data_IF_292299422879
#
_entry.id   IF_292299422879
#
_cell.length_a   1.000
_cell.length_b   1.000
_cell.length_c   1.000
_cell.angle_alpha   90.00
_cell.angle_beta   90.00
_cell.angle_gamma   90.00
#
_symmetry.space_group_name_H-M   'P 1'
#
loop_
_entity.id
_entity.type
_entity.pdbx_description
1 polymer ?
#
# COMPACT_ATOMS: atom_id res chain seq x y z
N UNK A 1 -20.64 4.44 3.79
CA UNK A 1 -21.39 2.80 3.56
C UNK A 1 -20.73 1.67 3.75
N UNK A 2 -21.48 0.43 3.82
CA UNK A 2 -20.70 -0.89 4.78
C UNK A 2 -19.81 -1.44 3.24
N UNK A 3 -18.73 -1.77 3.92
CA UNK A 3 -17.70 -2.53 3.53
C UNK A 3 -17.54 -4.36 3.60
N UNK A 4 -16.96 -5.13 3.06
CA UNK A 4 -16.88 -6.23 3.01
C UNK A 4 -15.65 -6.59 2.71
N UNK A 5 -14.91 -7.95 3.61
CA UNK A 5 -13.46 -8.05 3.33
C UNK A 5 -13.11 -8.79 2.68
N UNK A 6 -12.47 -8.85 1.97
CA UNK A 6 -11.68 -9.65 0.75
C UNK A 6 -9.94 -10.13 1.68
N UNK A 7 -10.05 -11.53 2.08
CA UNK A 7 -8.62 -12.18 2.04
C UNK A 7 -8.07 -12.66 1.51
N UNK A 8 -6.68 -12.57 0.66
CA UNK A 8 -6.18 -13.31 -0.17
C UNK A 8 -4.38 -12.88 0.13
N UNK A 9 -3.83 -14.28 -0.33
CA UNK A 9 -2.24 -13.80 -0.47
C UNK A 9 -1.54 -12.91 -1.03
N UNK A 10 -0.57 -12.43 -0.23
CA UNK A 10 0.11 -11.62 -0.86
C UNK A 10 1.56 -11.59 -1.64
N UNK A 11 2.10 -10.95 -2.47
CA UNK A 11 3.51 -11.52 -2.76
C UNK A 11 5.01 -12.03 -1.68
N UNK A 12 4.50 -11.46 -0.82
CA UNK A 12 5.27 -11.75 0.38
C UNK A 12 4.98 -13.19 1.14
N UNK A 13 3.40 -13.52 0.64
CA UNK A 13 3.14 -14.79 1.49
C UNK A 13 2.31 -14.27 3.04
N UNK A 14 2.12 -13.01 3.48
CA UNK A 14 1.75 -12.62 4.23
C UNK A 14 0.03 -12.16 3.61
N UNK A 15 -0.66 -12.21 4.56
CA UNK A 15 -2.45 -11.71 5.09
C UNK A 15 -2.48 -10.52 4.04
N UNK A 16 -3.43 -10.12 3.03
CA UNK A 16 -3.49 -9.11 2.45
C UNK A 16 -5.17 -8.69 2.76
N UNK A 17 -5.60 -8.27 3.09
CA UNK A 17 -7.12 -7.84 3.39
C UNK A 17 -7.29 -6.61 2.77
N UNK A 18 -8.56 -6.50 1.87
CA UNK A 18 -8.78 -5.88 1.03
C UNK A 18 -10.26 -5.32 1.25
N UNK A 19 -10.80 -4.06 1.75
CA UNK A 19 -12.04 -3.88 2.17
C UNK A 19 -12.45 -2.75 0.67
N UNK A 20 -13.74 -3.83 0.34
CA UNK A 20 -14.47 -3.46 -0.59
C UNK A 20 -16.25 -2.77 -0.47
N UNK A 21 -16.14 -2.02 -1.33
CA UNK A 21 -17.67 -1.78 -1.35
C UNK A 21 -18.87 -3.01 -1.53
N UNK A 22 -19.63 -3.11 -0.03
CA UNK A 22 -20.72 -4.10 -0.20
C UNK A 22 -21.52 -3.88 -1.33
N UNK A 23 -21.91 -2.90 -1.73
CA UNK A 23 -22.73 -2.90 -2.81
C UNK A 23 -22.36 -2.71 -4.35
N UNK A 24 -21.04 -1.90 -4.56
CA UNK A 24 -20.23 -2.02 -5.82
C UNK A 24 -19.51 -2.90 -6.38
N UNK A 25 -18.50 -3.73 -5.02
CA UNK A 25 -17.62 -4.41 -5.08
C UNK A 25 -15.97 -3.37 -5.34
N UNK A 26 -16.23 -2.02 -5.18
CA UNK A 26 -14.88 -1.31 -5.75
C UNK A 26 -14.07 -1.58 -4.47
N UNK A 27 -12.96 -1.30 -4.41
CA UNK A 27 -11.38 -1.59 -3.41
C UNK A 27 -11.52 -0.60 -3.23
N UNK A 28 -11.95 -0.17 -1.78
CA UNK A 28 -11.63 1.12 -0.92
C UNK A 28 -9.95 1.23 -0.37
N UNK A 29 -9.83 0.37 0.75
CA UNK A 29 -8.84 0.40 1.19
C UNK A 29 -8.04 -0.87 1.65
N UNK A 30 -6.51 -1.20 1.29
CA UNK A 30 -6.13 -2.32 1.46
C UNK A 30 -5.17 -2.53 3.11
N UNK A 31 -5.16 -3.63 3.20
CA UNK A 31 -4.10 -3.96 4.43
C UNK A 31 -3.07 -4.81 4.40
N UNK A 32 -1.86 -4.99 4.62
CA UNK A 32 -0.98 -5.62 4.23
C UNK A 32 0.00 -6.33 5.52
N UNK A 33 0.24 -7.30 5.32
CA UNK A 33 0.82 -8.01 6.55
C UNK A 33 0.31 -8.57 8.10
N UNK A 34 -1.32 -8.56 7.48
CA UNK A 34 -2.04 -9.21 8.26
C UNK A 34 -2.56 -8.27 9.72
N UNK A 35 -2.30 -6.67 9.58
CA UNK A 35 -2.75 -5.78 10.56
C UNK A 35 -3.47 -4.97 9.84
N UNK A 36 -4.14 -4.10 10.77
CA UNK A 36 -4.91 -2.98 10.31
C UNK A 36 -3.77 -1.89 10.19
N UNK A 37 -2.61 -1.54 10.96
CA UNK A 37 -2.33 0.07 11.60
C UNK A 37 -1.70 0.26 10.58
N UNK A 38 -1.75 0.31 9.48
CA UNK A 38 -1.24 1.33 8.01
C UNK A 38 -2.36 0.49 7.34
N UNK A 39 -3.41 2.04 6.43
CA UNK A 39 -4.08 1.97 5.68
C UNK A 39 -3.53 2.15 4.04
N UNK A 40 -3.56 1.33 3.38
CA UNK A 40 -3.30 1.53 1.40
C UNK A 40 -4.54 1.74 1.34
N UNK A 41 -5.03 3.25 1.12
CA UNK A 41 -6.21 3.91 0.26
C UNK A 41 -6.12 4.09 -0.89
N UNK A 42 -7.45 3.38 -1.83
CA UNK A 42 -6.90 3.53 -2.86
C UNK A 42 -7.62 5.31 -3.50
N UNK A 43 -6.90 5.75 -3.75
CA UNK A 43 -6.93 7.65 -4.52
C UNK A 43 -8.11 7.43 -5.30
N UNK A 44 -9.10 6.58 -5.66
CA UNK A 44 -10.25 6.60 -6.96
C UNK A 44 -11.12 6.46 -5.93
N UNK A 45 -11.26 5.93 -4.64
CA UNK A 45 -12.31 6.39 -3.73
C UNK A 45 -12.32 7.32 -3.28
N UNK A 46 -11.60 8.35 -3.32
CA UNK A 46 -12.25 9.82 -2.54
C UNK A 46 -12.95 10.30 -3.05
N UNK A 47 -13.42 11.58 -2.40
CA UNK A 47 -14.22 12.31 -2.87
C UNK A 47 -13.89 12.74 -3.73
N UNK A 48 -12.46 13.52 -3.41
CA UNK A 48 -11.96 14.31 -4.84
C UNK A 48 -10.53 13.42 -4.78
N UNK A 49 -10.76 12.95 -6.02
CA UNK A 49 -9.54 11.62 -6.46
C UNK A 49 -7.89 12.56 -6.91
N UNK A 50 -8.05 13.86 -7.34
CA UNK A 50 -7.13 14.71 -7.31
C UNK A 50 -6.28 15.34 -6.69
N UNK A 51 -6.76 15.12 -5.56
CA UNK A 51 -6.19 15.71 -3.71
C UNK A 51 -4.51 14.98 -3.92
N UNK A 52 -4.66 13.88 -4.21
CA UNK A 52 -3.53 12.99 -3.83
C UNK A 52 -3.01 12.82 -5.44
N UNK A 53 -2.60 13.08 -6.40
CA UNK A 53 -1.76 12.67 -7.50
C UNK A 53 -0.37 11.64 -7.16
N UNK A 54 -0.27 11.15 -7.77
CA UNK A 54 0.84 9.90 -7.73
C UNK A 54 1.99 10.60 -7.68
N UNK A 55 3.05 10.04 -6.87
CA UNK A 55 4.51 10.45 -6.99
C UNK A 55 5.80 9.78 -7.93
N UNK A 56 5.22 8.09 -7.94
CA UNK A 56 6.25 7.72 -7.96
C UNK A 56 5.40 6.21 -8.86
N UNK A 57 6.16 5.56 -9.67
CA UNK A 57 5.72 4.10 -10.38
C UNK A 57 6.08 3.26 -9.38
N UNK A 58 6.09 2.62 -8.97
CA UNK A 58 6.28 0.93 -8.71
C UNK A 58 5.98 -0.01 -9.23
N UNK A 59 6.66 -0.99 -9.20
CA UNK A 59 7.07 -2.50 -9.87
C UNK A 59 6.63 -2.60 -11.45
N UNK A 60 7.71 -1.95 -11.79
CA UNK A 60 7.75 -1.35 -13.09
C UNK A 60 8.06 -2.31 -14.05
N UNK A 61 8.81 -3.17 -13.49
CA UNK A 61 9.42 -4.82 -14.01
C UNK A 61 8.19 -5.38 -14.27
N UNK A 62 7.10 -5.62 -13.93
CA UNK A 62 6.14 -6.37 -14.02
C UNK A 62 4.85 -5.51 -15.31
N UNK A 63 5.05 -4.46 -15.57
CA UNK A 63 4.48 -3.90 -16.62
C UNK A 63 3.89 -4.31 -17.78
N UNK A 64 2.74 -3.97 -18.36
CA UNK A 64 2.35 -4.70 -19.19
C UNK A 64 3.40 -4.13 -20.38
N UNK A 65 3.39 -4.94 -21.33
CA UNK A 65 4.74 -4.36 -22.66
C UNK A 65 3.73 -2.99 -23.11
N UNK A 66 2.55 -3.02 -23.41
CA UNK A 66 2.04 -1.69 -24.39
C UNK A 66 1.71 -0.19 -23.29
N UNK A 67 2.13 -0.77 -22.00
CA UNK A 67 1.91 0.32 -21.01
C UNK A 67 3.13 1.31 -20.96
N UNK A 68 3.43 2.39 -21.34
CA UNK A 68 4.00 3.63 -21.70
C UNK A 68 3.63 4.53 -20.75
N UNK A 69 4.98 4.34 -20.03
CA UNK A 69 5.34 5.72 -18.43
C UNK A 69 6.29 6.82 -19.70
N UNK A 70 4.86 7.72 -19.82
CA UNK A 70 5.39 8.94 -20.45
C UNK A 70 5.94 10.16 -19.43
N UNK A 71 5.58 9.97 -18.30
CA UNK A 71 6.23 11.21 -17.19
C UNK A 71 7.42 11.26 -16.77
N UNK A 72 7.57 12.12 -15.88
CA UNK A 72 8.92 12.31 -15.17
C UNK A 72 8.90 11.74 -13.57
N UNK A 73 7.85 10.71 -13.62
CA UNK A 73 8.19 10.68 -11.89
C UNK A 73 9.34 9.64 -11.84
N UNK A 74 9.42 9.67 -10.58
CA UNK A 74 10.88 8.22 -10.34
C UNK A 74 9.94 7.11 -10.56
N UNK A 75 10.45 5.98 -11.40
CA UNK A 75 10.39 4.30 -11.78
C UNK A 75 11.19 3.55 -10.67
N UNK A 76 10.48 2.94 -10.17
CA UNK A 76 11.35 1.40 -9.48
C UNK A 76 10.71 0.11 -9.86
N UNK A 77 11.70 -0.62 -10.03
CA UNK A 77 11.49 -2.02 -10.90
C UNK A 77 10.74 -2.76 -9.94
N UNK A 78 11.13 -2.58 -8.64
CA UNK A 78 9.91 -3.07 -7.50
C UNK A 78 9.01 -2.65 -6.42
N UNK A 79 9.37 -2.51 -5.18
CA UNK A 79 9.14 -1.05 -4.58
C UNK A 79 10.32 -0.88 -4.20
N UNK A 80 9.96 1.19 -3.79
CA UNK A 80 11.27 1.95 -3.18
C UNK A 80 11.68 1.34 -1.48
N UNK A 81 12.34 1.58 -1.49
CA UNK A 81 13.05 1.98 0.26
C UNK A 81 12.36 3.05 0.88
N UNK A 82 11.87 3.16 1.94
CA UNK A 82 10.47 4.18 2.66
C UNK A 82 11.58 5.03 3.26
N UNK A 83 12.62 5.03 4.21
CA UNK A 83 13.61 5.41 4.68
C UNK A 83 14.51 6.34 3.91
N UNK A 84 14.41 6.00 2.73
CA UNK A 84 15.35 6.63 1.49
C UNK A 84 14.32 7.62 1.02
N UNK A 85 13.18 6.85 0.89
CA UNK A 85 12.30 8.21 -0.21
C UNK A 85 11.19 8.92 0.60
N UNK A 86 10.93 8.17 2.08
CA UNK A 86 9.70 9.45 2.33
C UNK A 86 10.27 10.53 3.17
N UNK A 87 9.81 11.40 3.33
CA UNK A 87 10.25 12.38 4.53
C UNK A 87 10.38 11.95 5.87
N UNK A 88 11.33 12.51 6.57
CA UNK A 88 11.74 11.95 8.10
C UNK A 88 10.62 11.75 8.57
N UNK A 89 9.76 12.98 8.65
CA UNK A 89 7.81 12.92 9.20
C UNK A 89 7.47 11.69 9.11
N UNK A 90 6.95 11.55 7.84
CA UNK A 90 6.49 10.19 7.20
C UNK A 90 6.61 9.12 7.76
N UNK A 91 8.73 8.63 7.21
CA UNK A 91 8.74 7.73 7.76
C UNK A 91 8.59 7.09 9.22
N UNK A 92 9.16 8.22 10.20
CA UNK A 92 9.26 8.24 11.41
C UNK A 92 7.69 7.67 11.90
N UNK A 93 6.72 8.12 11.43
CA UNK A 93 5.13 7.77 11.75
C UNK A 93 4.39 6.88 11.23
N UNK A 94 5.44 6.06 9.96
CA UNK A 94 5.50 4.41 9.45
C UNK A 94 5.78 3.64 10.71
N UNK A 95 7.22 3.75 11.24
CA UNK A 95 7.78 2.82 12.11
C UNK A 95 6.80 2.68 13.49
N UNK A 96 6.55 4.51 13.82
CA UNK A 96 5.47 3.87 14.79
C UNK A 96 4.22 3.40 15.05
N UNK A 97 4.11 3.23 13.56
CA UNK A 97 2.23 2.94 13.03
C UNK A 97 2.86 0.68 13.35
N UNK A 98 4.16 1.00 12.88
CA UNK A 98 4.21 -0.71 12.76
C UNK A 98 4.74 -1.22 13.90
N UNK A 99 5.25 -0.66 14.58
CA UNK A 99 5.94 -1.22 16.03
C UNK A 99 4.87 -1.83 16.98
N UNK A 100 3.64 -0.91 16.38
CA UNK A 100 2.65 -1.96 17.41
C UNK A 100 2.14 -2.85 16.60
N UNK A 101 2.33 -3.43 15.45
CA UNK A 101 2.28 -4.75 14.99
C UNK A 101 3.45 -5.82 15.46
N UNK A 102 4.64 -5.15 15.23
CA UNK A 102 5.97 -5.79 15.86
C UNK A 102 6.03 -6.25 17.43
N UNK A 103 5.15 -5.79 18.16
CA UNK A 103 4.48 -6.41 19.86
C UNK A 103 3.89 -7.55 19.56
N UNK A 104 3.25 -7.78 18.74
CA UNK A 104 1.79 -8.90 18.54
C UNK A 104 3.08 -10.22 17.47
N UNK A 105 3.96 -9.57 16.81
CA UNK A 105 4.71 -10.63 15.94
C UNK A 105 5.91 -11.17 16.41
N UNK A 106 6.68 -11.64 17.27
CA UNK A 106 7.58 -12.55 18.63
C UNK A 106 9.18 -11.56 17.65
N UNK A 107 8.71 -9.77 17.34
CA UNK A 107 10.14 -8.82 17.36
C UNK A 107 10.80 -9.12 16.52
N UNK A 108 9.93 -9.91 15.14
CA UNK A 108 10.26 -9.23 13.40
C UNK A 108 10.45 -8.15 12.45
N UNK A 109 11.16 -7.35 12.67
CA UNK A 109 11.30 -6.45 11.66
C UNK A 109 11.36 -6.47 10.54
N UNK A 110 10.10 -6.68 9.56
CA UNK A 110 10.11 -6.92 8.19
C UNK A 110 9.22 -6.34 7.57
N UNK A 111 10.00 -5.78 6.48
CA UNK A 111 8.82 -4.90 5.66
C UNK A 111 8.09 -5.81 5.14
N UNK A 112 6.47 -5.24 5.24
CA UNK A 112 5.15 -5.69 5.04
C UNK A 112 5.11 -5.42 3.45
N UNK A 113 5.89 -5.54 2.75
CA UNK A 113 5.11 -5.72 1.01
C UNK A 113 6.04 -6.20 0.23
#
# INVERSE_FOLDING_TARGET
GKLADFQGPSGTGRKHIVKRCSKCGDPIVSYFGGTEHVAIVKTGALDDPNTFPPEAHIFVNTKLSWIKLTDKMPQFEGFYDFEATWSPDSYSRLVAARSKSWQIDSGRIRNSF
#
